data_IF_792642644025
#
_entry.id   IF_792642644025
#
_cell.length_a   1.000
_cell.length_b   1.000
_cell.length_c   1.000
_cell.angle_alpha   90.00
_cell.angle_beta   90.00
_cell.angle_gamma   90.00
#
_symmetry.space_group_name_H-M   'P 1'
#
loop_
_entity.id
_entity.type
_entity.pdbx_description
1 polymer ?
#
# COMPACT_ATOMS: atom_id res chain seq x y z
N UNK A 1 -31.17 12.89 11.94
CA UNK A 1 -29.79 12.02 12.30
C UNK A 1 -29.59 11.81 13.06
N UNK A 2 -29.91 11.10 14.51
CA UNK A 2 -29.20 11.17 15.92
C UNK A 2 -27.24 11.34 15.35
N UNK A 3 -27.44 11.96 16.71
CA UNK A 3 -25.61 12.11 17.20
C UNK A 3 -24.98 10.48 17.56
N UNK A 4 -25.72 9.42 17.56
CA UNK A 4 -25.10 8.07 17.97
C UNK A 4 -25.26 7.76 16.36
N UNK A 5 -26.09 7.89 15.44
CA UNK A 5 -26.01 7.57 13.93
C UNK A 5 -24.78 8.21 13.41
N UNK A 6 -24.35 9.27 13.53
CA UNK A 6 -23.25 9.95 13.09
C UNK A 6 -22.11 9.36 13.44
N UNK A 7 -22.23 8.95 14.77
CA UNK A 7 -20.98 8.43 15.25
C UNK A 7 -20.74 6.98 14.55
N UNK A 8 -21.66 5.79 14.71
CA UNK A 8 -21.55 4.85 13.83
C UNK A 8 -21.08 4.86 12.32
N UNK A 9 -21.66 5.66 11.61
CA UNK A 9 -21.36 6.22 10.46
C UNK A 9 -19.58 6.52 10.41
N UNK A 10 -19.39 7.51 11.42
CA UNK A 10 -17.48 7.18 11.29
C UNK A 10 -16.90 6.79 11.74
N UNK A 11 -17.20 5.43 12.91
CA UNK A 11 -16.71 4.07 12.92
C UNK A 11 -16.71 3.47 11.95
N UNK A 12 -17.89 3.09 11.28
CA UNK A 12 -17.66 2.55 9.87
C UNK A 12 -16.55 2.50 9.10
N UNK A 13 -16.60 4.19 8.40
CA UNK A 13 -15.91 4.47 7.72
C UNK A 13 -14.18 4.41 8.07
N UNK A 14 -13.81 4.64 9.43
CA UNK A 14 -12.41 4.25 10.18
C UNK A 14 -12.29 3.19 10.11
N UNK A 15 -12.99 1.95 10.17
CA UNK A 15 -12.80 0.52 9.90
C UNK A 15 -12.58 0.25 8.30
N UNK A 16 -13.56 0.81 7.62
CA UNK A 16 -13.17 0.72 6.02
C UNK A 16 -11.53 1.22 5.47
N UNK A 17 -11.69 2.50 6.18
CA UNK A 17 -10.00 2.88 5.36
C UNK A 17 -9.11 2.11 6.13
N UNK A 18 -9.34 1.37 7.13
CA UNK A 18 -7.71 0.66 8.00
C UNK A 18 -8.05 -0.83 6.71
N UNK A 19 -9.14 -1.54 6.40
CA UNK A 19 -9.25 -2.13 5.90
C UNK A 19 -8.23 -2.10 4.43
N UNK A 20 -8.73 -1.04 4.08
CA UNK A 20 -8.28 -0.82 2.44
C UNK A 20 -6.81 -0.76 2.77
N UNK A 21 -6.11 -0.22 3.79
CA UNK A 21 -4.84 0.30 4.29
C UNK A 21 -4.15 -1.08 4.23
N UNK A 22 -5.04 -2.09 5.31
CA UNK A 22 -4.62 -3.41 5.02
C UNK A 22 -4.14 -4.07 3.75
N UNK A 23 -4.92 -3.99 2.73
CA UNK A 23 -5.75 -4.55 1.84
C UNK A 23 -4.26 -4.47 1.15
N UNK A 24 -3.75 -3.05 0.70
CA UNK A 24 -2.77 -2.08 -0.22
C UNK A 24 -1.44 -2.57 0.39
N UNK A 25 -1.08 -2.60 1.80
CA UNK A 25 0.19 -3.07 2.33
C UNK A 25 0.06 -4.51 1.88
N UNK A 26 -1.00 -5.43 1.88
CA UNK A 26 -0.48 -7.03 1.87
C UNK A 26 -0.33 -6.91 0.42
N UNK A 27 -1.15 -6.25 -0.42
CA UNK A 27 -0.27 -6.13 -1.99
C UNK A 27 1.04 -6.26 -2.28
N UNK A 28 1.64 -5.19 -1.28
CA UNK A 28 3.02 -4.90 -1.54
C UNK A 28 4.15 -5.90 -1.13
N UNK A 29 3.49 -6.44 0.18
CA UNK A 29 4.58 -7.47 0.54
C UNK A 29 4.26 -8.67 -0.41
N UNK A 30 3.22 -9.23 -0.95
CA UNK A 30 2.73 -10.48 -2.24
C UNK A 30 3.72 -9.97 -2.95
N UNK A 31 3.93 -8.76 -3.70
CA UNK A 31 4.72 -8.73 -4.95
C UNK A 31 6.30 -8.81 -4.67
N UNK A 32 6.39 -7.85 -2.90
CA UNK A 32 7.79 -8.38 -2.72
C UNK A 32 8.14 -10.04 -2.76
N UNK A 33 6.95 -10.89 -2.10
CA UNK A 33 7.38 -12.28 -1.53
C UNK A 33 7.60 -13.16 -3.33
N UNK A 34 6.50 -12.42 -4.13
CA UNK A 34 6.47 -12.96 -5.39
C UNK A 34 7.98 -13.14 -6.43
N UNK A 35 8.56 -11.45 -6.08
CA UNK A 35 9.91 -11.32 -6.92
C UNK A 35 11.22 -12.23 -5.72
N UNK A 36 11.19 -12.13 -4.77
CA UNK A 36 12.22 -13.33 -3.84
C UNK A 36 11.69 -14.54 -4.44
N UNK A 37 10.63 -15.28 -4.14
CA UNK A 37 10.86 -16.44 -4.96
C UNK A 37 10.73 -16.54 -6.20
N UNK A 38 10.96 -15.96 -7.24
CA UNK A 38 10.86 -15.93 -8.40
C UNK A 38 12.47 -15.51 -9.02
N UNK A 39 13.43 -14.85 -8.21
CA UNK A 39 14.46 -14.29 -8.33
C UNK A 39 14.97 -14.15 -7.48
N UNK A 40 14.96 -15.27 -6.75
CA UNK A 40 16.41 -15.99 -5.35
C UNK A 40 15.93 -17.20 -5.35
N UNK A 41 16.92 -17.85 -4.67
CA UNK A 41 17.08 -19.39 -4.64
C UNK A 41 17.82 -19.32 -3.11
N UNK A 42 17.07 -20.03 -2.03
CA UNK A 42 17.49 -19.96 -0.95
C UNK A 42 18.02 -18.58 -0.35
N UNK A 43 17.95 -17.63 -0.65
CA UNK A 43 17.47 -16.14 -0.16
C UNK A 43 19.10 -15.42 -1.11
N UNK A 44 20.04 -16.61 -1.98
CA UNK A 44 20.65 -15.86 -3.18
C UNK A 44 20.07 -15.34 -4.34
N UNK A 45 20.17 -14.23 -4.75
CA UNK A 45 20.26 -13.70 -6.11
C UNK A 45 20.89 -15.07 -6.71
N UNK A 46 20.18 -15.86 -7.75
CA UNK A 46 20.71 -16.22 -8.57
C UNK A 46 19.83 -16.95 -10.06
N UNK A 47 20.50 -16.45 -11.32
CA UNK A 47 20.07 -16.97 -12.26
C UNK A 47 19.11 -17.90 -11.96
N UNK A 48 17.47 -17.85 -13.35
CA UNK A 48 17.05 -19.61 -13.37
C UNK A 48 17.85 -20.40 -14.21
N UNK A 49 18.39 -19.94 -14.99
CA UNK A 49 18.85 -20.61 -15.81
C UNK A 49 20.69 -21.13 -15.28
N UNK A 50 21.22 -22.19 -15.43
CA UNK A 50 23.11 -22.49 -15.95
C UNK A 50 23.27 -21.77 -17.10
N UNK A 51 24.26 -20.47 -16.74
CA UNK A 51 25.04 -19.95 -17.87
C UNK A 51 24.08 -18.71 -18.54
N UNK A 52 23.22 -17.88 -17.21
CA UNK A 52 22.77 -16.72 -17.84
C UNK A 52 24.44 -15.97 -17.25
N UNK A 53 24.20 -14.89 -18.54
CA UNK A 53 25.33 -14.12 -18.52
C UNK A 53 25.01 -12.79 -17.77
N UNK A 54 26.12 -12.24 -17.00
CA UNK A 54 25.49 -11.07 -15.54
C UNK A 54 24.94 -9.81 -16.42
N UNK A 55 24.64 -9.31 -17.39
CA UNK A 55 24.36 -8.69 -18.07
C UNK A 55 22.47 -8.96 -18.47
N UNK A 56 22.31 -10.05 -18.16
CA UNK A 56 20.65 -10.49 -18.12
C UNK A 56 20.57 -10.26 -17.03
N UNK A 57 21.02 -11.02 -15.99
CA UNK A 57 20.53 -10.62 -14.31
C UNK A 57 20.70 -9.13 -14.20
N UNK A 58 21.55 -8.22 -14.74
CA UNK A 58 21.08 -6.91 -14.39
C UNK A 58 19.97 -6.35 -14.89
N UNK A 59 20.00 -6.49 -16.29
CA UNK A 59 18.59 -5.86 -16.83
C UNK A 59 17.05 -6.66 -16.72
N UNK A 60 17.13 -7.88 -15.84
CA UNK A 60 15.88 -8.72 -15.04
C UNK A 60 15.59 -7.98 -13.92
N UNK A 61 16.87 -7.29 -13.38
CA UNK A 61 16.59 -6.90 -11.97
C UNK A 61 16.05 -5.00 -12.12
N UNK A 62 16.77 -4.45 -13.14
CA UNK A 62 16.31 -2.97 -13.74
C UNK A 62 14.83 -3.05 -14.08
N UNK A 63 14.14 -4.12 -14.83
CA UNK A 63 13.04 -4.19 -15.68
C UNK A 63 12.05 -4.94 -15.54
N UNK A 64 12.59 -5.85 -14.33
CA UNK A 64 11.17 -6.55 -14.01
C UNK A 64 10.98 -6.50 -12.12
N UNK A 65 12.07 -6.75 -11.54
CA UNK A 65 12.24 -6.03 -10.29
C UNK A 65 11.39 -4.50 -10.19
N UNK A 66 12.50 -3.91 -10.35
CA UNK A 66 12.29 -2.06 -10.28
C UNK A 66 10.67 -2.20 -10.69
N UNK A 67 10.67 -2.21 -11.95
CA UNK A 67 9.04 -1.63 -11.96
C UNK A 67 8.39 -2.16 -11.39
N UNK A 68 8.14 -3.68 -11.28
CA UNK A 68 7.25 -4.72 -10.23
C UNK A 68 7.14 -3.58 -9.23
N UNK A 69 8.20 -3.17 -8.07
CA UNK A 69 8.10 -2.73 -6.83
C UNK A 69 7.66 -1.30 -6.92
N UNK A 70 8.40 -0.76 -8.34
CA UNK A 70 7.56 1.19 -8.55
C UNK A 70 6.15 1.08 -8.78
N UNK A 71 5.94 -0.10 -9.27
CA UNK A 71 4.27 0.25 -9.96
C UNK A 71 3.62 -0.11 -8.72
N UNK A 72 3.96 -1.09 -7.81
CA UNK A 72 3.35 -1.48 -6.59
C UNK A 72 2.81 0.21 -5.50
N UNK A 73 4.55 0.37 -5.44
CA UNK A 73 4.19 1.44 -4.31
C UNK A 73 3.34 2.25 -5.03
N UNK A 74 3.84 2.91 -6.46
CA UNK A 74 2.58 4.13 -6.82
C UNK A 74 1.27 4.21 -6.80
N UNK A 75 1.21 2.57 -6.95
CA UNK A 75 -0.44 1.71 -6.53
C UNK A 75 -1.33 2.03 -4.79
N UNK A 76 -0.02 1.70 -4.13
CA UNK A 76 -0.02 1.94 -2.80
C UNK A 76 -0.06 3.35 -2.00
N UNK A 77 0.64 4.04 -2.81
CA UNK A 77 0.52 5.83 -2.87
C UNK A 77 -0.70 6.83 -3.28
N UNK A 78 -1.10 6.12 -4.71
CA UNK A 78 -2.24 6.88 -4.85
C UNK A 78 -3.55 6.16 -4.03
N UNK A 79 -3.63 5.08 -3.90
CA UNK A 79 -4.74 4.37 -2.98
C UNK A 79 -4.75 5.15 -1.54
N UNK A 80 -3.21 5.40 -0.67
CA UNK A 80 -3.49 5.86 0.15
C UNK A 80 -4.25 7.40 0.34
N UNK A 81 -3.51 8.39 -1.04
CA UNK A 81 -4.02 9.51 -1.40
C UNK A 81 -5.58 10.23 -1.47
N UNK A 82 -5.58 8.90 -1.94
CA UNK A 82 -7.24 8.55 -1.99
C UNK A 82 -8.36 8.09 -1.06
N UNK A 83 -7.14 7.79 0.10
CA UNK A 83 -8.29 7.33 1.20
C UNK A 83 -7.83 8.93 2.36
N UNK A 84 -6.47 9.30 2.03
CA UNK A 84 -6.70 10.75 2.79
C UNK A 84 -7.25 11.47 2.44
N UNK A 85 -7.83 11.92 1.27
CA UNK A 85 -8.30 12.96 0.62
C UNK A 85 -10.15 12.69 0.70
N UNK A 86 -10.18 11.26 0.88
CA UNK A 86 -12.23 11.02 1.28
C UNK A 86 -12.48 11.10 2.49
N UNK A 87 -11.17 11.41 3.35
CA UNK A 87 -11.07 11.54 4.37
C UNK A 87 -11.23 12.86 5.44
N UNK A 88 -10.84 14.03 4.65
CA UNK A 88 -10.38 14.78 4.77
C UNK A 88 -12.04 15.86 4.27
N UNK A 89 -12.11 15.49 3.49
CA UNK A 89 -13.88 15.78 2.43
C UNK A 89 -14.90 15.44 3.99
N UNK A 90 -14.80 14.58 4.58
CA UNK A 90 -16.07 13.73 5.27
C UNK A 90 -15.65 14.03 6.41
N UNK A 91 -14.22 14.39 7.29
CA UNK A 91 -14.52 15.27 8.58
C UNK A 91 -15.32 16.40 8.83
N UNK A 92 -16.06 15.77 9.79
CA UNK A 92 -16.67 17.33 10.24
C UNK A 92 -15.68 18.28 10.69
N UNK A 93 -16.13 19.91 10.71
CA UNK A 93 -15.35 20.55 10.70
C UNK A 93 -15.06 21.06 12.67
N UNK A 94 -14.17 21.01 12.63
CA UNK A 94 -13.29 21.03 14.37
C UNK A 94 -13.96 22.07 14.75
N UNK A 95 -15.33 21.68 16.01
CA UNK A 95 -15.84 23.10 16.54
C UNK A 95 -14.90 22.93 17.44
N UNK A 96 -14.11 24.62 17.47
CA UNK A 96 -13.37 24.93 18.55
C UNK A 96 -14.30 24.99 19.83
N UNK A 97 -13.95 23.83 20.64
CA UNK A 97 -14.14 23.57 21.98
C UNK A 97 -14.32 25.34 22.62
N UNK A 98 -15.69 25.70 23.08
CA UNK A 98 -15.09 27.17 23.39
C UNK A 98 -14.70 26.23 25.18
N UNK A 99 -13.55 27.03 25.48
CA UNK A 99 -13.43 27.29 26.76
C UNK A 99 -14.31 28.29 27.82
N UNK A 100 -14.87 27.99 28.19
CA UNK A 100 -15.78 28.84 28.95
C UNK A 100 -14.69 28.98 30.37
N UNK A 101 -14.90 30.31 30.24
CA UNK A 101 -14.13 30.92 31.04
C UNK A 101 -15.35 31.65 32.15
#
# INVERSE_FOLDING_TARGET
MTTEDARRQADEAEHHYRADITNVMNAVIRTCAHILDHHSNGRTWTPRAPNTHHTDLITQARREILNRLQLTIHQAEAATYAIEAHRQHHQPPHHPRRRNE
#
